data_IF_385279329055
#
_entry.id   IF_385279329055
#
_cell.length_a   1.000
_cell.length_b   1.000
_cell.length_c   1.000
_cell.angle_alpha   90.00
_cell.angle_beta   90.00
_cell.angle_gamma   90.00
#
_symmetry.space_group_name_H-M   'P 1'
#
loop_
_entity.id
_entity.type
_entity.pdbx_description
1 polymer ?
#
# COMPACT_ATOMS: atom_id res chain seq x y z
N UNK A 1 19.93 17.85 -3.85
CA UNK A 1 19.22 18.05 -4.77
C UNK A 1 18.27 16.13 -4.59
N UNK A 2 18.90 14.92 -4.45
CA UNK A 2 18.18 13.92 -3.77
C UNK A 2 17.42 13.88 -3.35
N UNK A 3 17.28 14.44 -1.82
CA UNK A 3 16.25 14.88 -0.82
C UNK A 3 14.94 15.26 -1.59
N UNK A 4 14.96 15.81 -2.62
CA UNK A 4 13.82 16.32 -3.37
C UNK A 4 13.28 14.97 -3.99
N UNK A 5 13.87 14.68 -5.14
CA UNK A 5 13.82 13.32 -5.70
C UNK A 5 12.87 12.53 -4.81
N UNK A 6 13.41 12.23 -4.16
CA UNK A 6 13.01 10.91 -3.54
C UNK A 6 11.51 11.67 -2.53
N UNK A 7 11.53 12.25 -2.56
CA UNK A 7 10.06 13.12 -2.04
C UNK A 7 9.09 12.97 -3.28
N UNK A 8 9.47 13.61 -4.16
CA UNK A 8 8.63 13.54 -5.08
C UNK A 8 8.29 11.61 -5.45
N UNK A 9 9.07 11.13 -5.60
CA UNK A 9 8.79 9.79 -5.99
C UNK A 9 8.42 8.42 -4.70
N UNK A 10 8.14 9.51 -3.64
CA UNK A 10 7.50 8.47 -2.20
C UNK A 10 5.97 8.96 -2.97
N UNK A 11 5.80 10.46 -3.07
CA UNK A 11 4.26 11.10 -2.88
C UNK A 11 3.87 10.20 -4.27
N UNK A 12 4.11 10.30 -5.51
CA UNK A 12 3.83 9.23 -5.91
C UNK A 12 3.77 7.76 -6.15
N UNK A 13 4.82 7.12 -5.30
CA UNK A 13 3.98 5.67 -4.91
C UNK A 13 3.06 5.54 -4.28
N UNK A 14 2.96 6.36 -3.14
CA UNK A 14 2.17 6.19 -2.44
C UNK A 14 0.34 7.08 -2.69
N UNK A 15 0.72 7.32 -4.04
CA UNK A 15 -0.91 8.18 -4.61
C UNK A 15 -1.16 7.08 -5.54
N UNK A 16 -0.92 5.82 -5.69
CA UNK A 16 -0.94 4.47 -6.86
C UNK A 16 -0.62 2.93 -5.90
N UNK A 17 0.02 3.06 -5.28
CA UNK A 17 0.45 1.53 -4.37
C UNK A 17 -0.90 1.29 -3.95
N UNK A 18 -2.22 1.78 -3.74
CA UNK A 18 -3.25 0.97 -3.58
C UNK A 18 -4.08 0.27 -4.72
N UNK A 19 -3.65 0.63 -6.04
CA UNK A 19 -4.34 0.29 -7.50
C UNK A 19 -3.17 -1.41 -7.48
N UNK A 20 -2.11 -1.22 -7.29
CA UNK A 20 -1.24 -2.53 -6.66
C UNK A 20 -1.71 -3.26 -5.59
N UNK A 21 -2.53 -2.58 -4.80
CA UNK A 21 -2.43 -3.59 -3.39
C UNK A 21 -3.94 -4.40 -3.95
N UNK A 22 -4.89 -3.66 -4.39
CA UNK A 22 -6.21 -3.79 -5.04
C UNK A 22 -6.20 -5.38 -5.93
N UNK A 23 -5.08 -4.92 -7.62
CA UNK A 23 -4.87 -6.30 -7.99
C UNK A 23 -4.06 -7.56 -7.26
N UNK A 24 -3.18 -7.02 -6.06
CA UNK A 24 -2.55 -8.26 -5.58
C UNK A 24 -3.88 -9.24 -5.12
N UNK A 25 -4.91 -8.40 -4.12
CA UNK A 25 -5.90 -8.84 -3.46
C UNK A 25 -6.97 -9.53 -4.51
N UNK A 26 -7.14 -8.77 -5.35
CA UNK A 26 -7.56 -9.67 -6.37
C UNK A 26 -7.40 -10.84 -7.09
N UNK A 27 -5.76 -10.82 -7.46
CA UNK A 27 -5.04 -11.90 -8.19
C UNK A 27 -4.60 -13.15 -7.04
N UNK A 28 -5.34 -13.07 -5.92
CA UNK A 28 -4.98 -14.10 -4.87
C UNK A 28 -6.88 -14.98 -5.17
N UNK A 29 -7.79 -14.08 -5.86
CA UNK A 29 -9.03 -13.99 -5.41
C UNK A 29 -9.80 -13.63 -4.74
N UNK A 30 -9.51 -12.67 -3.53
CA UNK A 30 -9.63 -12.15 -2.57
C UNK A 30 -11.47 -11.11 -3.64
N UNK A 31 -12.19 -10.37 -2.69
CA UNK A 31 -13.35 -9.28 -3.25
C UNK A 31 -12.93 -8.11 -2.66
N UNK A 32 -12.55 -6.99 -3.30
CA UNK A 32 -12.76 -5.71 -3.24
C UNK A 32 -13.84 -4.58 -3.69
N UNK A 33 -13.82 -3.44 -2.21
CA UNK A 33 -14.34 -2.48 -2.95
C UNK A 33 -13.55 -1.53 -3.01
N UNK A 34 -13.65 -1.08 -4.61
CA UNK A 34 -12.78 -0.72 -5.30
C UNK A 34 -12.45 1.27 -4.68
N UNK A 35 -11.16 1.74 -4.16
CA UNK A 35 -10.63 2.76 -3.57
C UNK A 35 -11.62 3.90 -4.20
N UNK A 36 -10.86 3.82 -5.54
CA UNK A 36 -12.45 5.02 -6.41
C UNK A 36 -13.23 5.16 -6.22
N UNK A 37 -14.01 4.31 -6.69
CA UNK A 37 -15.90 3.81 -6.24
C UNK A 37 -15.62 4.60 -4.62
N UNK A 38 -15.35 3.76 -4.21
CA UNK A 38 -15.66 4.66 -2.50
C UNK A 38 -14.82 5.95 -1.96
N UNK A 39 -13.89 6.51 -2.36
CA UNK A 39 -13.72 7.76 -2.38
C UNK A 39 -14.95 9.03 -3.15
N UNK A 40 -15.47 8.37 -4.22
CA UNK A 40 -16.59 9.10 -4.93
C UNK A 40 -17.78 9.23 -4.03
N UNK A 41 -17.78 8.11 -3.67
CA UNK A 41 -19.15 7.44 -2.79
C UNK A 41 -19.05 8.67 -1.24
N UNK A 42 -18.15 8.63 -0.53
CA UNK A 42 -17.65 9.22 0.59
C UNK A 42 -16.88 10.94 0.47
N UNK A 43 -17.05 11.31 -1.10
CA UNK A 43 -16.57 12.67 -1.19
C UNK A 43 -16.44 13.51 -0.46
N UNK A 44 -17.55 13.72 0.53
CA UNK A 44 -17.28 14.55 1.62
C UNK A 44 -17.02 14.22 3.02
N UNK A 45 -16.56 13.20 3.16
CA UNK A 45 -15.96 12.91 4.30
C UNK A 45 -14.23 12.76 4.11
N UNK A 46 -13.92 12.79 2.78
CA UNK A 46 -12.75 13.13 2.43
C UNK A 46 -12.41 13.94 2.15
N UNK A 47 -13.40 15.55 1.79
CA UNK A 47 -12.77 16.53 1.52
C UNK A 47 -13.02 17.80 2.45
N UNK A 48 -12.73 17.24 3.73
CA UNK A 48 -12.92 17.95 4.94
C UNK A 48 -11.79 17.80 5.86
N UNK A 49 -10.66 16.70 5.38
CA UNK A 49 -9.53 16.78 6.08
C UNK A 49 -8.59 16.17 5.18
N UNK A 50 -7.35 16.84 5.04
CA UNK A 50 -6.32 16.67 4.59
C UNK A 50 -5.53 15.70 4.86
N UNK A 51 -5.89 14.68 5.89
CA UNK A 51 -5.06 13.33 5.90
C UNK A 51 -6.22 12.21 6.27
N UNK A 52 -5.96 11.19 5.21
CA UNK A 52 -6.78 10.17 5.65
C UNK A 52 -6.18 9.33 6.10
N UNK A 53 -7.24 9.07 7.50
CA UNK A 53 -6.71 8.32 8.80
C UNK A 53 -7.11 6.56 8.71
N UNK A 54 -6.31 5.96 9.34
CA UNK A 54 -6.88 4.62 9.57
C UNK A 54 -8.26 4.28 9.70
N UNK A 55 -8.71 5.37 10.96
CA UNK A 55 -9.78 5.07 11.88
C UNK A 55 -11.03 5.49 10.73
N UNK A 56 -10.96 7.02 9.51
CA UNK A 56 -11.77 7.21 8.50
C UNK A 56 -11.56 6.01 7.96
N UNK A 57 -10.20 5.21 7.34
CA UNK A 57 -10.45 4.21 6.72
C UNK A 57 -11.41 2.36 7.04
N UNK A 58 -11.34 2.29 8.08
CA UNK A 58 -12.55 1.19 9.08
C UNK A 58 -13.61 1.94 8.74
N UNK A 59 -13.85 2.59 8.89
CA UNK A 59 -15.67 3.61 9.24
C UNK A 59 -15.99 3.58 7.82
N UNK A 60 -15.35 3.73 6.57
CA UNK A 60 -15.90 4.32 5.72
C UNK A 60 -15.86 2.07 5.26
N UNK A 61 -14.96 1.26 5.46
CA UNK A 61 -15.36 -0.08 5.16
C UNK A 61 -16.49 -0.77 5.98
N UNK A 62 -16.37 -0.35 7.65
CA UNK A 62 -17.96 -0.53 7.90
C UNK A 62 -19.01 -0.43 6.95
N UNK A 63 -18.74 0.68 6.49
CA UNK A 63 -20.49 1.67 5.76
C UNK A 63 -20.21 0.91 4.48
N UNK A 64 -19.20 0.21 3.63
CA UNK A 64 -19.45 -0.04 2.75
C UNK A 64 -19.44 -2.20 2.90
N UNK A 65 -19.89 -2.51 4.22
CA UNK A 65 -20.33 -4.11 4.68
C UNK A 65 -18.62 -4.58 4.53
N UNK A 66 -17.43 -3.89 4.71
CA UNK A 66 -16.49 -5.06 4.45
C UNK A 66 -15.90 -5.64 5.92
N UNK A 67 -15.91 -7.18 5.39
CA UNK A 67 -15.31 -7.53 6.78
C UNK A 67 -13.78 -7.07 7.27
N UNK A 68 -12.77 -6.63 5.87
CA UNK A 68 -11.28 -6.48 6.79
C UNK A 68 -11.26 -5.27 5.68
N UNK A 69 -10.41 -3.97 6.69
CA UNK A 69 -9.68 -3.02 6.09
C UNK A 69 -8.14 -3.20 5.79
N UNK A 70 -8.09 -3.08 4.65
CA UNK A 70 -6.34 -3.08 4.32
C UNK A 70 -5.74 -1.74 4.00
N UNK A 71 -4.39 -1.57 4.66
CA UNK A 71 -3.69 -0.61 4.25
C UNK A 71 -2.09 -0.82 4.61
N UNK A 72 -2.02 0.10 3.53
CA UNK A 72 0.18 0.36 2.86
C UNK A 72 0.45 1.17 3.16
N UNK A 73 1.90 1.38 4.02
CA UNK A 73 2.49 2.21 4.66
C UNK A 73 3.98 2.36 4.13
N UNK A 74 4.71 3.05 3.11
CA UNK A 74 6.21 3.54 3.20
C UNK A 74 6.72 3.65 3.96
N UNK A 75 7.11 2.39 4.88
CA UNK A 75 8.10 2.84 6.48
C UNK A 75 9.58 3.13 5.90
N UNK A 76 10.50 2.99 4.79
CA UNK A 76 11.95 3.01 4.37
C UNK A 76 11.99 2.76 2.80
N UNK A 77 12.32 4.56 2.62
CA UNK A 77 12.98 4.43 1.28
C UNK A 77 13.92 5.40 0.70
N UNK A 78 14.72 5.23 -0.11
CA UNK A 78 15.76 5.95 -0.63
C UNK A 78 17.10 5.59 -1.39
N UNK A 79 17.42 6.25 -2.11
CA UNK A 79 18.45 5.42 -2.85
C UNK A 79 20.07 6.42 -2.33
N UNK A 80 21.21 5.39 -2.28
CA UNK A 80 22.56 5.87 -2.09
C UNK A 80 23.77 5.02 -2.09
N UNK A 81 24.53 6.21 -2.50
CA UNK A 81 25.68 5.22 -3.44
C UNK A 81 25.36 4.14 -4.26
N UNK A 82 24.19 4.27 -5.23
CA UNK A 82 23.90 2.91 -6.41
C UNK A 82 23.40 1.83 -5.30
N UNK A 83 22.66 1.83 -4.23
CA UNK A 83 22.13 1.47 -3.80
C UNK A 83 20.58 1.90 -3.13
N UNK A 84 19.72 0.99 -3.54
CA UNK A 84 18.26 1.70 -3.56
C UNK A 84 17.16 0.95 -2.08
N UNK A 85 16.64 1.27 -1.67
CA UNK A 85 16.09 0.82 -0.50
C UNK A 85 14.53 0.77 -0.73
N UNK A 86 13.46 0.28 -0.81
CA UNK A 86 12.11 0.15 -0.11
C UNK A 86 11.13 -0.33 0.40
N UNK A 87 10.91 0.05 1.68
CA UNK A 87 10.21 -0.86 2.30
C UNK A 87 8.45 -0.60 2.51
N UNK A 88 7.51 -1.31 2.33
CA UNK A 88 6.09 -1.49 2.41
C UNK A 88 5.78 -2.33 3.60
N UNK A 89 4.96 -1.91 4.83
CA UNK A 89 4.52 -2.82 5.50
C UNK A 89 3.07 -2.74 4.99
N UNK A 90 2.09 -3.47 4.98
CA UNK A 90 0.82 -3.99 4.40
C UNK A 90 0.26 -4.38 6.08
N UNK A 91 -1.58 -3.95 6.52
CA UNK A 91 -1.78 -4.08 7.97
C UNK A 91 -2.89 -4.71 7.10
N UNK A 92 -3.67 -5.73 7.62
CA UNK A 92 -5.40 -6.09 7.40
C UNK A 92 -6.05 -5.82 8.77
N UNK A 93 -7.23 -5.08 9.33
CA UNK A 93 -7.40 -4.48 9.95
C UNK A 93 -9.24 -5.41 10.31
N UNK A 94 -9.53 -6.19 11.13
CA UNK A 94 -11.17 -6.08 11.35
C UNK A 94 -11.58 -5.10 11.49
N UNK A 95 -12.64 -5.35 10.78
CA UNK A 95 -13.59 -3.55 10.60
C UNK A 95 -14.47 -3.52 12.08
N UNK A 96 -14.70 -4.76 12.23
CA UNK A 96 -15.74 -4.39 13.94
C UNK A 96 -14.93 -4.43 14.95
N UNK A 97 -13.45 -5.34 15.46
CA UNK A 97 -13.36 -5.23 16.24
C UNK A 97 -11.70 -3.49 16.25
N UNK A 98 -11.44 -3.90 15.06
CA UNK A 98 -10.34 -2.76 14.97
C UNK A 98 -9.04 -3.84 15.37
N UNK A 99 -9.10 -5.26 15.34
CA UNK A 99 -7.65 -5.47 16.02
C UNK A 99 -6.74 -6.05 14.50
N UNK A 100 -5.56 -6.50 14.42
CA UNK A 100 -4.63 -6.25 13.23
C UNK A 100 -4.90 -7.99 13.12
N UNK A 101 -5.27 -8.37 11.79
CA UNK A 101 -5.94 -9.77 12.09
C UNK A 101 -4.58 -10.44 10.90
N UNK A 102 -3.90 -9.82 10.38
CA UNK A 102 -2.71 -9.67 9.56
C UNK A 102 -1.25 -8.14 9.62
N UNK A 103 -0.28 -8.52 9.48
CA UNK A 103 0.35 -7.55 9.31
C UNK A 103 2.26 -8.45 8.61
N UNK A 104 2.46 -7.27 7.32
CA UNK A 104 3.74 -7.48 6.86
C UNK A 104 4.47 -6.48 6.32
N UNK A 105 6.38 -6.83 6.40
CA UNK A 105 6.53 -6.37 5.71
C UNK A 105 7.54 -6.60 4.65
N UNK A 106 7.56 -5.67 3.63
CA UNK A 106 8.24 -6.27 2.28
C UNK A 106 8.99 -5.11 2.11
N UNK A 107 10.39 -5.67 1.93
CA UNK A 107 11.38 -4.99 1.30
C UNK A 107 12.05 -5.28 -0.19
N UNK A 108 12.14 -4.53 -0.48
CA UNK A 108 12.65 -4.72 -1.82
C UNK A 108 14.27 -3.45 -2.10
N UNK A 109 15.23 -4.24 -2.34
CA UNK A 109 16.14 -4.06 -2.45
C UNK A 109 17.16 -3.56 -3.83
N UNK A 110 17.95 -2.95 -4.31
CA UNK A 110 18.49 -2.91 -5.81
C UNK A 110 19.76 -2.38 -4.89
N UNK A 111 20.89 -3.22 -5.55
CA UNK A 111 22.02 -2.72 -5.64
C UNK A 111 23.61 -2.60 -6.54
N UNK A 112 24.16 -1.60 -6.75
CA UNK A 112 25.27 -1.46 -8.13
C UNK A 112 24.89 -0.92 -8.98
N UNK A 113 23.21 -0.42 -9.06
CA UNK A 113 22.94 -0.18 -10.16
C UNK A 113 22.66 1.74 -10.53
N UNK A 114 22.29 2.01 -11.33
CA UNK A 114 22.55 3.47 -11.27
C UNK A 114 21.84 4.66 -10.27
N UNK A 115 22.48 5.37 -10.13
CA UNK A 115 22.18 6.22 -9.39
C UNK A 115 20.71 6.46 -9.20
N UNK A 116 19.83 6.29 -9.85
CA UNK A 116 18.58 6.89 -10.50
C UNK A 116 17.87 5.35 -10.59
N UNK A 117 17.57 4.86 -10.01
CA UNK A 117 16.66 3.53 -9.95
C UNK A 117 15.11 4.12 -9.64
N UNK A 118 14.18 3.95 -10.45
CA UNK A 118 12.76 3.90 -10.08
C UNK A 118 11.94 2.97 -9.73
N UNK A 119 11.57 3.63 -7.88
CA UNK A 119 11.46 2.58 -7.08
C UNK A 119 10.05 1.85 -7.49
N UNK A 120 9.29 2.44 -8.31
CA UNK A 120 8.10 1.58 -8.74
C UNK A 120 9.03 0.29 -9.20
N UNK A 121 9.95 0.23 -9.56
CA UNK A 121 10.52 -1.51 -9.74
C UNK A 121 9.93 -2.59 -8.36
N UNK A 122 11.05 -1.60 -8.11
CA UNK A 122 11.07 -2.39 -6.60
C UNK A 122 9.51 -2.36 -5.45
N UNK A 123 8.99 -1.80 -5.75
CA UNK A 123 7.44 -1.63 -5.68
C UNK A 123 6.56 -2.53 -6.28
N UNK A 124 6.59 -2.74 -7.27
CA UNK A 124 5.98 -3.81 -8.49
C UNK A 124 6.45 -5.17 -7.74
N UNK A 125 7.96 -5.18 -7.98
CA UNK A 125 8.29 -6.23 -6.99
C UNK A 125 8.02 -6.84 -5.48
N UNK A 126 7.52 -5.93 -4.64
CA UNK A 126 6.87 -6.52 -3.60
C UNK A 126 5.48 -6.68 -3.39
N UNK A 127 4.83 -6.33 -4.33
CA UNK A 127 2.82 -6.74 -4.70
C UNK A 127 3.51 -7.86 -5.42
N UNK A 128 4.56 -8.24 -6.44
CA UNK A 128 4.35 -9.97 -6.63
C UNK A 128 4.30 -10.71 -5.56
N UNK A 129 5.35 -10.22 -4.18
CA UNK A 129 5.75 -11.50 -3.66
C UNK A 129 4.54 -11.24 -2.34
N UNK A 130 3.98 -10.04 -2.24
CA UNK A 130 2.81 -10.39 -1.59
C UNK A 130 1.42 -11.15 -2.10
N UNK A 131 1.38 -10.80 -3.57
CA UNK A 131 0.41 -11.78 -4.29
C UNK A 131 0.46 -13.22 -3.87
N UNK A 132 2.01 -13.68 -4.28
CA UNK A 132 2.08 -15.36 -3.87
C UNK A 132 2.08 -15.98 -2.12
N UNK A 133 2.49 -14.57 -1.61
CA UNK A 133 2.09 -14.91 -0.08
C UNK A 133 1.19 -15.32 0.25
N UNK A 134 -0.13 -14.32 -0.24
CA UNK A 134 -1.29 -14.65 0.11
C UNK A 134 -1.81 -15.85 -0.42
N UNK A 135 -1.44 -16.34 -1.96
CA UNK A 135 -1.60 -17.58 -2.20
C UNK A 135 -1.20 -19.01 -1.94
N UNK A 136 0.06 -19.08 -1.19
CA UNK A 136 0.42 -20.10 -0.52
C UNK A 136 -0.11 -19.97 1.14
N UNK A 137 -0.93 -19.50 1.30
CA UNK A 137 -1.32 -19.70 3.01
C UNK A 137 -2.90 -19.98 2.56
N UNK A 138 -3.37 -20.23 1.41
CA UNK A 138 -4.14 -20.77 0.71
C UNK A 138 -4.37 -22.53 0.63
N UNK A 139 -3.26 -23.19 0.65
CA UNK A 139 -2.70 -24.49 0.33
C UNK A 139 -2.55 -24.86 1.93
#
# INVERSE_FOLDING_TARGET
>A
MIKNENAEQRKFLESRSYEKLEMAILKYGGKIQEKYNAEKQFRSAFATDNSFSEEKGIQIAKQLQGDVAVFTEVTDYGTASGNSILEVTVKAIDVDSGEIVWKAIYSGKARGLQDNIDLSILESEIFEHLTEKLKNKTE
#
